data_IF_308011655178
#
_entry.id   IF_308011655178
#
_cell.length_a   1.000
_cell.length_b   1.000
_cell.length_c   1.000
_cell.angle_alpha   90.00
_cell.angle_beta   90.00
_cell.angle_gamma   90.00
#
_symmetry.space_group_name_H-M   'P 1'
#
loop_
_entity.id
_entity.type
_entity.pdbx_description
1 polymer ?
#
# COMPACT_ATOMS: atom_id res chain seq x y z
N UNK A 1 -15.56 -3.52 2.71
CA UNK A 1 -14.78 -4.66 3.59
C UNK A 1 -16.21 -5.33 4.27
N UNK A 2 -17.52 -4.40 4.75
CA UNK A 2 -18.35 -5.32 5.75
C UNK A 2 -19.25 -6.50 4.88
N UNK A 3 -19.53 -6.50 3.60
CA UNK A 3 -20.52 -6.63 2.57
C UNK A 3 -19.90 -7.64 2.19
N UNK A 4 -18.24 -8.16 2.13
CA UNK A 4 -17.20 -9.27 1.18
C UNK A 4 -18.01 -10.39 2.10
N UNK A 5 -18.96 -11.32 0.76
CA UNK A 5 -19.40 -13.11 1.10
C UNK A 5 -18.58 -14.06 1.05
N UNK A 6 -16.53 -13.19 1.00
CA UNK A 6 -15.58 -14.45 1.50
C UNK A 6 -15.22 -14.15 3.28
N UNK A 7 -15.94 -13.57 3.97
CA UNK A 7 -15.46 -12.63 4.96
C UNK A 7 -16.69 -13.11 6.22
N UNK A 8 -16.75 -13.93 6.37
CA UNK A 8 -17.48 -14.80 7.63
C UNK A 8 -16.89 -13.84 8.72
N UNK A 9 -17.54 -14.44 10.05
CA UNK A 9 -17.31 -14.19 11.45
C UNK A 9 -16.09 -14.28 11.70
N UNK A 10 -15.69 -15.34 11.67
CA UNK A 10 -14.35 -15.80 12.52
C UNK A 10 -13.17 -15.21 11.57
N UNK A 11 -13.05 -14.99 10.40
CA UNK A 11 -11.93 -14.33 9.25
C UNK A 11 -12.26 -12.83 9.15
N UNK A 12 -13.08 -12.30 9.49
CA UNK A 12 -13.37 -10.88 9.47
C UNK A 12 -12.32 -10.52 11.08
N UNK A 13 -13.12 -11.30 11.90
CA UNK A 13 -12.30 -11.26 12.94
C UNK A 13 -10.47 -10.91 13.06
N UNK A 14 -10.12 -11.99 12.44
CA UNK A 14 -8.31 -12.79 11.88
C UNK A 14 -8.09 -11.30 11.57
N UNK A 15 -8.59 -10.21 10.30
CA UNK A 15 -7.99 -9.55 9.07
C UNK A 15 -8.66 -8.23 10.23
N UNK A 16 -9.50 -7.84 11.22
CA UNK A 16 -9.49 -6.59 12.08
C UNK A 16 -7.98 -6.92 13.33
N UNK A 17 -7.47 -8.16 13.74
CA UNK A 17 -6.60 -8.27 14.44
C UNK A 17 -4.77 -8.51 13.76
N UNK A 18 -5.26 -9.04 12.74
CA UNK A 18 -4.29 -8.32 11.24
C UNK A 18 -3.52 -6.80 11.12
N UNK A 19 -5.07 -6.15 11.44
CA UNK A 19 -5.15 -4.87 10.84
C UNK A 19 -4.57 -4.12 12.09
N UNK A 20 -5.07 -4.59 13.66
CA UNK A 20 -4.56 -3.60 14.65
C UNK A 20 -2.82 -3.48 14.95
N UNK A 21 -2.32 -4.88 14.77
CA UNK A 21 -1.15 -5.39 14.41
C UNK A 21 -0.27 -4.38 13.70
N UNK A 22 -0.58 -4.59 12.41
CA UNK A 22 0.21 -3.83 11.44
C UNK A 22 0.14 -2.27 11.79
N UNK A 23 -1.22 -1.60 12.40
CA UNK A 23 -0.97 0.31 12.62
C UNK A 23 -0.08 0.26 13.62
N UNK A 24 -0.13 -0.46 14.74
CA UNK A 24 0.86 -1.06 15.87
C UNK A 24 2.22 -0.53 15.66
N UNK A 25 2.50 -1.60 14.97
CA UNK A 25 4.26 -1.63 13.96
C UNK A 25 4.23 -0.50 13.48
N UNK A 26 3.73 -0.08 12.50
CA UNK A 26 3.66 1.11 11.68
C UNK A 26 3.58 2.21 12.53
N UNK A 27 3.08 2.66 13.13
CA UNK A 27 2.75 3.52 14.41
C UNK A 27 4.25 4.00 15.44
N UNK A 28 5.11 2.94 15.48
CA UNK A 28 6.18 2.60 16.12
C UNK A 28 7.17 2.87 15.16
N UNK A 29 7.23 2.70 13.62
CA UNK A 29 7.75 2.81 12.62
C UNK A 29 8.61 4.62 12.56
N UNK A 30 9.95 5.06 11.92
CA UNK A 30 10.22 5.92 11.85
C UNK A 30 9.75 6.75 10.85
N UNK A 31 9.03 7.95 10.60
CA UNK A 31 8.46 8.99 9.88
C UNK A 31 9.40 9.97 9.80
N UNK A 32 10.34 9.98 8.24
CA UNK A 32 10.92 11.20 8.19
C UNK A 32 10.99 11.59 7.18
N UNK A 33 11.78 12.94 6.49
CA UNK A 33 11.77 13.01 4.91
C UNK A 33 12.81 11.77 4.13
N UNK A 34 13.44 10.70 5.04
CA UNK A 34 14.34 10.00 4.37
C UNK A 34 13.49 8.76 3.51
N UNK A 35 12.06 8.36 4.66
CA UNK A 35 11.35 7.35 4.20
C UNK A 35 10.28 7.21 4.19
N UNK A 36 9.66 8.68 4.53
CA UNK A 36 8.20 8.92 4.41
C UNK A 36 7.85 10.15 3.37
N UNK A 37 6.79 10.11 2.84
CA UNK A 37 6.80 11.34 1.68
C UNK A 37 5.52 10.76 0.56
N UNK A 38 5.19 11.41 -0.69
CA UNK A 38 4.48 10.98 -1.48
C UNK A 38 5.04 10.50 -1.96
N UNK A 39 3.83 8.89 -2.00
CA UNK A 39 4.08 7.63 -2.69
C UNK A 39 2.94 7.45 -4.23
N UNK A 40 3.30 6.32 -4.70
CA UNK A 40 1.97 6.16 -5.52
C UNK A 40 0.91 4.95 -5.48
N UNK A 41 1.38 4.31 -4.22
CA UNK A 41 0.45 3.43 -3.75
C UNK A 41 -0.11 2.65 -4.39
N UNK A 42 -0.45 2.20 -5.58
CA UNK A 42 -0.39 1.20 -6.19
C UNK A 42 0.39 0.60 -7.11
N UNK A 43 1.96 1.01 -7.52
CA UNK A 43 2.93 1.02 -8.24
C UNK A 43 3.57 -0.70 -8.68
N UNK A 44 2.11 -1.43 -9.30
CA UNK A 44 2.17 -2.55 -9.63
C UNK A 44 2.69 -2.59 -11.28
N UNK A 45 2.97 -3.36 -12.06
CA UNK A 45 3.85 -3.91 -13.11
C UNK A 45 2.95 -3.41 -14.15
N UNK A 46 1.63 -3.23 -14.12
CA UNK A 46 0.75 -3.08 -14.81
C UNK A 46 0.25 -1.20 -15.06
N UNK A 47 1.22 -0.52 -14.21
CA UNK A 47 0.81 1.16 -14.27
C UNK A 47 2.39 1.35 -14.59
N UNK A 48 3.36 0.54 -14.65
CA UNK A 48 4.32 0.97 -15.41
C UNK A 48 4.47 0.35 -17.03
N UNK A 49 4.28 1.47 -17.92
CA UNK A 49 4.90 1.88 -19.37
C UNK A 49 6.17 1.52 -19.78
N UNK A 50 6.85 0.75 -20.61
CA UNK A 50 7.90 0.90 -21.12
C UNK A 50 8.12 0.86 -22.33
N UNK A 51 8.66 1.94 -22.89
CA UNK A 51 8.72 2.19 -24.53
C UNK A 51 9.86 2.59 -24.69
N UNK A 52 10.69 2.60 -25.86
CA UNK A 52 12.05 2.88 -26.78
C UNK A 52 12.74 3.73 -25.32
N UNK A 53 12.79 2.61 -24.09
CA UNK A 53 14.14 2.51 -23.14
C UNK A 53 13.42 3.44 -22.22
N UNK A 54 12.72 3.95 -22.71
CA UNK A 54 11.86 5.11 -21.23
C UNK A 54 10.46 4.49 -20.38
N UNK A 55 10.88 4.54 -19.16
CA UNK A 55 9.79 4.20 -17.70
C UNK A 55 9.04 5.43 -18.01
N UNK A 56 7.70 5.33 -18.28
CA UNK A 56 6.24 5.66 -17.42
C UNK A 56 5.61 5.29 -16.90
N UNK A 57 4.95 5.85 -15.40
CA UNK A 57 4.22 5.82 -14.55
C UNK A 57 2.92 6.55 -14.71
N UNK A 58 2.09 5.71 -14.72
CA UNK A 58 0.56 5.43 -15.04
C UNK A 58 -0.30 5.88 -13.64
N UNK A 59 -1.53 5.88 -13.75
CA UNK A 59 -2.58 5.55 -12.86
C UNK A 59 -2.34 5.81 -10.72
N UNK A 60 -2.23 7.70 -10.73
CA UNK A 60 -1.92 7.90 -9.84
C UNK A 60 -3.15 8.52 -8.64
N UNK A 61 -4.63 7.42 -8.98
CA UNK A 61 -5.59 7.95 -8.33
C UNK A 61 -5.67 7.32 -6.71
N UNK A 62 -4.48 6.47 -6.54
CA UNK A 62 -4.37 5.90 -5.11
C UNK A 62 -2.75 7.05 -4.53
N UNK A 63 -2.43 8.03 -5.00
CA UNK A 63 -1.15 8.38 -4.42
C UNK A 63 -1.25 9.57 -3.34
N UNK A 64 -0.72 9.57 -2.48
CA UNK A 64 -1.03 10.15 -1.18
C UNK A 64 0.64 10.09 -0.32
N UNK A 65 0.19 10.12 0.92
CA UNK A 65 1.58 10.18 1.94
C UNK A 65 1.70 8.58 2.65
N UNK A 66 2.59 7.93 2.30
CA UNK A 66 3.14 6.92 2.73
C UNK A 66 4.62 6.74 2.59
N UNK A 67 5.03 5.24 3.41
CA UNK A 67 6.41 5.02 3.39
C UNK A 67 7.11 4.83 2.18
N UNK A 68 8.15 4.85 1.31
CA UNK A 68 8.41 4.48 0.31
C UNK A 68 8.90 3.38 -0.54
N UNK A 69 9.06 2.68 0.71
CA UNK A 69 9.16 1.20 0.67
C UNK A 69 8.19 0.41 0.12
N UNK A 70 6.80 1.33 0.61
CA UNK A 70 5.62 0.11 0.68
C UNK A 70 5.42 0.56 -1.84
N UNK A 71 5.64 1.03 -2.48
CA UNK A 71 6.00 1.09 -3.77
C UNK A 71 7.06 0.50 -4.12
N UNK A 72 8.18 -0.20 -3.65
CA UNK A 72 8.67 -0.83 -3.70
C UNK A 72 8.53 -2.77 -2.89
N UNK A 73 7.78 -2.90 -2.23
CA UNK A 73 7.32 -3.93 -1.58
C UNK A 73 5.91 -5.16 -2.26
N UNK A 74 5.11 -4.06 -3.57
CA UNK A 74 4.39 -4.86 -4.60
C UNK A 74 4.46 -6.09 -5.09
#
# INVERSE_FOLDING_TARGET
FETSPFLDGPHRELVFQAREKAVKVLSEHERSARNFGIIHADLVRENVLVHDGAIRIIDFDDCGHGWHMYDLAV
#
